data_IF_190095252204
#
_entry.id   IF_190095252204
#
_cell.length_a   1.000
_cell.length_b   1.000
_cell.length_c   1.000
_cell.angle_alpha   90.00
_cell.angle_beta   90.00
_cell.angle_gamma   90.00
#
_symmetry.space_group_name_H-M   'P 1'
#
loop_
_entity.id
_entity.type
_entity.pdbx_description
1 polymer ?
#
# COMPACT_ATOMS: atom_id res chain seq x y z
N UNK A 1 13.09 17.39 2.15
CA UNK A 1 12.18 16.36 1.61
C UNK A 1 12.42 15.08 3.02
N UNK A 2 10.95 14.92 3.20
CA UNK A 2 11.35 13.52 3.87
C UNK A 2 11.79 12.15 3.56
N UNK A 3 12.93 12.21 4.42
CA UNK A 3 13.46 10.98 3.58
C UNK A 3 13.06 9.17 3.06
N UNK A 4 12.56 8.96 2.20
CA UNK A 4 12.05 7.61 1.95
C UNK A 4 12.84 6.55 2.71
N UNK A 5 12.05 6.17 3.93
CA UNK A 5 12.48 5.35 5.20
C UNK A 5 11.82 3.99 4.93
N UNK A 6 12.05 2.72 5.12
CA UNK A 6 11.35 1.61 5.15
C UNK A 6 10.55 2.01 6.21
N UNK A 7 10.58 2.26 7.33
CA UNK A 7 9.32 2.21 7.86
C UNK A 7 8.23 2.99 7.14
N UNK A 8 8.55 4.65 6.89
CA UNK A 8 7.31 4.75 5.97
C UNK A 8 6.85 4.34 5.09
N UNK A 9 7.91 3.24 3.99
CA UNK A 9 7.14 2.92 3.04
C UNK A 9 6.39 1.81 3.92
N UNK A 10 6.94 0.76 4.82
CA UNK A 10 5.96 -0.05 5.16
C UNK A 10 4.78 0.27 5.64
N UNK A 11 4.84 1.48 6.24
CA UNK A 11 3.07 2.21 6.87
C UNK A 11 2.58 2.61 5.50
N UNK A 12 2.93 3.35 4.60
CA UNK A 12 2.43 3.54 3.19
C UNK A 12 1.40 2.29 2.56
N UNK A 13 2.32 1.27 2.19
CA UNK A 13 1.93 -0.34 1.65
C UNK A 13 0.82 -0.45 2.91
N UNK A 14 0.95 -0.63 4.08
CA UNK A 14 -0.13 -1.16 5.09
C UNK A 14 -1.24 -0.35 4.51
N UNK A 15 -1.17 0.97 4.60
CA UNK A 15 -2.25 1.61 4.77
C UNK A 15 -2.73 1.74 2.80
N UNK A 16 -2.45 1.51 1.94
CA UNK A 16 -2.86 0.98 0.36
C UNK A 16 -3.45 -0.76 1.04
N UNK A 17 -2.86 -1.08 1.60
CA UNK A 17 -3.80 -2.84 2.02
C UNK A 17 -5.60 -2.45 2.41
N UNK A 18 -5.27 -1.27 3.58
CA UNK A 18 -5.95 -1.46 4.39
C UNK A 18 -6.94 0.03 4.51
N UNK A 19 -6.91 0.64 3.41
CA UNK A 19 -7.87 1.60 2.56
C UNK A 19 -8.70 0.77 2.10
N UNK A 20 -9.79 1.11 2.55
CA UNK A 20 -11.27 0.93 2.06
C UNK A 20 -11.62 -0.39 1.10
N UNK A 21 -10.84 -1.40 1.31
CA UNK A 21 -11.44 -2.90 0.65
C UNK A 21 -11.98 -2.98 -1.03
N UNK A 22 -11.63 -2.13 -1.53
CA UNK A 22 -11.93 -1.88 -2.96
C UNK A 22 -10.67 -1.24 -3.31
N UNK A 23 -11.18 -0.98 -4.77
CA UNK A 23 -10.49 -0.70 -5.92
C UNK A 23 -9.23 0.39 -5.93
N UNK A 24 -9.46 1.49 -5.10
CA UNK A 24 -8.60 1.89 -5.30
C UNK A 24 -7.08 2.05 -3.99
N UNK A 25 -7.42 0.66 -3.56
CA UNK A 25 -6.05 0.10 -2.50
C UNK A 25 -5.83 -1.24 -3.63
N UNK A 26 -6.28 -1.60 -4.55
CA UNK A 26 -6.06 -2.64 -5.57
C UNK A 26 -4.97 -1.56 -6.30
N UNK A 27 -5.59 -0.90 -6.91
CA UNK A 27 -4.96 0.25 -7.70
C UNK A 27 -3.70 0.59 -7.23
N UNK A 28 -3.29 0.97 -5.99
CA UNK A 28 -1.96 1.93 -5.44
C UNK A 28 -1.00 0.51 -4.93
N UNK A 29 -1.94 -0.99 -5.17
CA UNK A 29 -0.78 -2.17 -4.86
C UNK A 29 -0.41 -2.07 -5.86
N UNK A 30 -1.21 -1.97 -7.17
CA UNK A 30 -1.15 -2.56 -9.17
C UNK A 30 -0.25 -1.23 -9.04
N UNK A 31 0.06 -0.22 -8.85
CA UNK A 31 1.14 1.04 -8.83
C UNK A 31 2.53 0.42 -8.13
N UNK A 32 2.06 0.15 -7.38
CA UNK A 32 3.66 -0.17 -6.36
C UNK A 32 4.39 -1.09 -7.16
N UNK A 33 2.95 -2.35 -7.22
CA UNK A 33 4.14 -3.20 -7.78
C UNK A 33 4.81 -2.95 -9.17
N UNK A 34 4.46 -1.84 -9.96
CA UNK A 34 5.22 -1.65 -11.03
C UNK A 34 5.81 -0.83 -10.87
N UNK A 35 5.98 -0.19 -9.83
CA UNK A 35 7.62 0.61 -9.00
C UNK A 35 8.37 -0.37 -9.47
N UNK A 36 7.84 -1.60 -8.53
CA UNK A 36 8.85 -2.17 -8.03
C UNK A 36 9.72 -3.69 -9.00
N UNK A 37 8.60 -3.64 -9.61
CA UNK A 37 8.94 -4.49 -11.03
C UNK A 37 10.28 -4.02 -11.86
N UNK A 38 9.91 -2.64 -12.16
CA UNK A 38 10.45 -1.63 -12.83
C UNK A 38 12.15 -1.27 -12.67
N UNK A 39 12.09 -1.45 -10.79
CA UNK A 39 13.57 -0.66 -10.23
C UNK A 39 13.99 -2.62 -10.34
N UNK A 40 13.75 -3.23 -9.91
CA UNK A 40 14.49 -4.95 -9.69
C UNK A 40 14.77 -5.11 -11.55
N UNK A 41 14.01 -5.50 -12.57
CA UNK A 41 14.71 -5.66 -13.60
C UNK A 41 15.86 -4.82 -13.91
N UNK A 42 16.00 -3.16 -13.40
CA UNK A 42 17.30 -2.55 -14.04
C UNK A 42 18.22 -2.90 -13.05
N UNK A 43 17.61 -3.35 -11.82
CA UNK A 43 19.16 -4.13 -11.02
C UNK A 43 19.93 -5.82 -11.15
N UNK A 44 19.19 -6.24 -11.97
CA UNK A 44 19.22 -7.82 -12.25
C UNK A 44 20.38 -7.74 -13.27
N UNK A 45 20.74 -6.77 -14.62
CA UNK A 45 21.47 -6.60 -15.38
C UNK A 45 21.05 -7.28 -16.79
N UNK A 46 19.11 -7.05 -16.95
CA UNK A 46 18.87 -8.15 -17.68
C UNK A 46 19.30 -7.30 -19.24
N UNK A 47 19.57 -7.20 -20.36
CA UNK A 47 19.39 -6.36 -21.52
C UNK A 47 17.36 -6.15 -21.52
N UNK A 48 16.86 -4.91 -21.92
CA UNK A 48 15.77 -5.01 -22.11
C UNK A 48 14.90 -6.06 -23.40
N UNK A 49 14.89 -7.07 -22.88
CA UNK A 49 13.94 -8.03 -23.43
C UNK A 49 12.13 -7.84 -23.33
N UNK A 50 11.93 -7.03 -24.54
CA UNK A 50 10.53 -6.99 -24.95
C UNK A 50 9.59 -8.19 -24.27
N UNK A 51 8.35 -7.36 -23.44
CA UNK A 51 7.64 -8.32 -22.90
C UNK A 51 7.07 -9.36 -24.12
N UNK A 52 7.50 -11.14 -23.59
CA UNK A 52 7.14 -12.34 -24.22
C UNK A 52 5.57 -12.19 -24.37
N UNK A 53 5.02 -12.96 -25.36
CA UNK A 53 3.53 -13.08 -25.55
C UNK A 53 2.73 -13.17 -24.35
N UNK A 54 2.93 -13.45 -23.11
CA UNK A 54 2.62 -13.81 -21.72
C UNK A 54 2.58 -11.88 -21.53
N UNK A 55 1.87 -11.20 -21.19
CA UNK A 55 2.42 -9.93 -20.35
C UNK A 55 2.71 -10.53 -18.79
N UNK A 56 3.67 -9.40 -18.17
CA UNK A 56 4.39 -10.13 -17.35
C UNK A 56 3.88 -10.07 -15.75
N UNK A 57 3.81 -11.01 -15.35
CA UNK A 57 3.59 -11.80 -13.74
C UNK A 57 3.14 -10.46 -12.79
N UNK A 58 2.31 -10.74 -12.44
CA UNK A 58 1.94 -9.36 -11.21
C UNK A 58 3.36 -9.84 -10.29
N UNK A 59 3.65 -8.42 -9.68
CA UNK A 59 4.62 -8.91 -8.37
C UNK A 59 3.74 -8.66 -7.15
N UNK A 60 4.00 -10.12 -6.37
CA UNK A 60 3.39 -10.31 -5.21
C UNK A 60 4.25 -9.13 -3.92
N UNK A 61 3.52 -8.30 -3.94
CA UNK A 61 3.55 -7.70 -2.50
C UNK A 61 3.24 -8.63 -1.25
N UNK A 62 4.47 -8.42 -0.22
CA UNK A 62 4.23 -10.02 0.63
C UNK A 62 4.07 -8.67 2.42
N UNK A 63 2.63 -8.36 1.46
CA UNK A 63 1.95 -7.14 3.15
C UNK A 63 1.27 -8.13 4.16
N UNK A 64 1.03 -9.41 3.66
CA UNK A 64 0.62 -10.08 4.92
C UNK A 64 1.72 -10.95 5.93
N UNK A 65 3.25 -10.96 5.34
CA UNK A 65 4.38 -10.87 6.22
C UNK A 65 4.84 -9.67 6.31
N UNK A 66 4.95 -9.01 8.14
CA UNK A 66 5.85 -8.09 7.82
C UNK A 66 6.95 -8.33 8.17
N UNK A 67 7.59 -9.00 8.16
CA UNK A 67 9.18 -9.41 8.04
C UNK A 67 9.66 -9.25 6.66
N UNK A 68 9.18 -9.71 5.69
CA UNK A 68 9.44 -9.69 4.01
C UNK A 68 9.32 -8.82 3.80
N UNK A 69 7.48 -7.85 4.12
CA UNK A 69 7.20 -6.48 4.06
C UNK A 69 8.66 -5.21 4.19
N UNK A 70 9.04 -5.53 5.34
CA UNK A 70 10.11 -5.07 5.96
C UNK A 70 11.30 -5.13 5.32
N UNK A 71 11.77 -6.54 4.86
CA UNK A 71 12.88 -6.74 3.87
C UNK A 71 12.89 -5.73 2.50
N UNK A 72 11.81 -6.02 1.99
CA UNK A 72 11.74 -5.17 0.48
C UNK A 72 11.36 -4.09 0.87
N UNK A 73 11.12 -3.09 1.86
CA UNK A 73 11.35 -1.74 1.83
C UNK A 73 12.44 -1.47 2.01
N UNK A 74 13.31 -2.07 2.82
CA UNK A 74 14.50 -1.65 3.04
C UNK A 74 15.90 -1.87 1.95
N UNK A 75 15.43 -2.84 0.65
CA UNK A 75 15.80 -3.07 -0.26
C UNK A 75 15.57 -1.59 -1.35
N UNK A 76 14.44 -1.34 -1.48
CA UNK A 76 14.01 -0.28 -2.03
C UNK A 76 14.62 1.03 -1.55
N UNK A 77 14.24 1.12 -0.12
CA UNK A 77 15.30 2.28 0.13
C UNK A 77 16.71 2.02 -0.21
N UNK A 78 17.60 1.22 -0.17
CA UNK A 78 18.60 1.14 -0.83
C UNK A 78 19.19 1.70 -2.13
N UNK A 79 17.90 0.82 -3.28
CA UNK A 79 17.86 1.10 -4.52
C UNK A 79 17.47 2.65 -4.81
N UNK A 80 16.63 3.22 -3.98
CA UNK A 80 16.28 4.41 -4.35
C UNK A 80 17.57 5.65 -4.09
N UNK A 81 18.49 5.39 -3.70
CA UNK A 81 19.73 5.99 -3.08
C UNK A 81 20.60 5.73 -4.19
N UNK A 82 20.41 4.54 -4.85
CA UNK A 82 21.21 4.52 -6.06
C UNK A 82 20.90 4.79 -7.32
N UNK A 83 19.31 5.18 -7.60
CA UNK A 83 18.67 5.80 -8.47
C UNK A 83 17.67 6.94 -7.96
N UNK A 84 18.19 7.76 -8.41
CA UNK A 84 17.80 9.97 -7.75
C UNK A 84 16.29 9.64 -8.99
N UNK A 85 16.02 9.01 -9.90
CA UNK A 85 14.50 8.88 -10.52
C UNK A 85 13.44 8.32 -9.53
N UNK A 86 14.34 7.14 -9.57
CA UNK A 86 13.29 6.21 -8.66
C UNK A 86 13.13 6.11 -7.07
N UNK A 87 13.92 7.09 -6.55
CA UNK A 87 13.61 7.36 -5.28
C UNK A 87 12.64 8.72 -5.49
N UNK A 88 12.23 9.55 -6.50
CA UNK A 88 11.14 10.11 -6.28
C UNK A 88 10.00 9.56 -6.86
N UNK A 89 9.88 8.82 -7.35
CA UNK A 89 8.63 8.44 -8.11
C UNK A 89 7.96 7.31 -6.95
N UNK A 90 8.94 6.70 -5.89
CA UNK A 90 8.64 6.44 -4.38
C UNK A 90 8.15 7.20 -3.79
N UNK A 91 9.00 8.41 -3.50
CA UNK A 91 8.67 9.20 -2.72
C UNK A 91 6.96 9.97 -3.03
N UNK A 92 6.96 10.40 -4.47
CA UNK A 92 5.57 10.17 -4.76
C UNK A 92 4.55 9.35 -4.37
N UNK A 93 4.80 8.32 -4.85
CA UNK A 93 3.51 7.12 -4.54
C UNK A 93 3.11 7.11 -3.13
N UNK A 94 4.45 7.29 -2.02
CA UNK A 94 4.10 7.48 -0.43
C UNK A 94 3.53 8.99 -0.08
N UNK A 95 3.49 10.01 -0.87
CA UNK A 95 2.97 10.59 -0.84
C UNK A 95 1.32 10.68 -1.17
N UNK A 96 1.35 10.16 -2.68
CA UNK A 96 0.16 10.18 -2.92
C UNK A 96 -0.98 8.60 -2.06
N UNK A 97 -0.32 7.87 -1.50
CA UNK A 97 -0.80 6.49 -0.74
C UNK A 97 -0.83 6.81 0.94
N UNK A 98 0.20 7.39 1.11
CA UNK A 98 0.24 6.97 2.54
C UNK A 98 -0.24 8.31 2.98
N UNK A 99 -0.68 9.11 3.02
CA UNK A 99 -1.08 9.89 3.92
C UNK A 99 -2.53 10.31 4.09
N UNK A 100 -3.23 9.27 3.66
CA UNK A 100 -4.65 9.08 3.19
C UNK A 100 -5.17 8.38 4.65
N UNK A 101 -4.28 7.85 5.73
CA UNK A 101 -4.87 7.65 6.66
C UNK A 101 -4.58 8.55 7.63
N UNK A 102 -4.14 9.35 7.43
CA UNK A 102 -3.55 10.52 8.46
C UNK A 102 -4.66 12.01 9.05
N UNK A 103 -5.04 12.07 8.27
CA UNK A 103 -5.79 13.57 8.45
C UNK A 103 -7.50 13.51 7.10
N UNK A 104 -8.70 13.96 8.25
CA UNK A 104 -9.69 14.15 7.74
C UNK A 104 -10.66 13.18 7.57
N UNK A 105 -10.71 11.73 8.50
CA UNK A 105 -12.09 11.70 9.12
C UNK A 105 -12.13 9.89 8.47
N UNK A 106 -11.10 9.36 8.35
CA UNK A 106 -11.15 7.49 8.68
C UNK A 106 -11.49 7.07 10.21
N UNK A 107 -12.77 7.03 10.17
CA UNK A 107 -13.15 5.28 11.24
C UNK A 107 -12.28 4.40 11.05
N UNK A 108 -11.42 3.74 11.95
CA UNK A 108 -11.06 2.71 12.22
C UNK A 108 -12.27 1.74 12.79
N UNK A 109 -12.67 0.78 12.76
CA UNK A 109 -13.45 -0.25 13.47
C UNK A 109 -12.86 -1.71 13.08
N UNK A 110 -11.97 -2.05 13.87
CA UNK A 110 -12.09 -3.71 14.00
C UNK A 110 -12.76 -4.60 14.64
N UNK A 111 -13.58 -5.73 13.88
CA UNK A 111 -14.16 -6.79 14.63
C UNK A 111 -13.50 -8.28 14.39
N UNK A 112 -13.07 -8.97 15.09
CA UNK A 112 -12.11 -10.37 15.18
C UNK A 112 -11.77 -10.97 16.22
N UNK A 113 -11.64 -12.10 15.72
CA UNK A 113 -11.81 -13.13 17.02
C UNK A 113 -12.86 -14.07 16.70
N UNK A 114 -13.55 -14.96 17.73
CA UNK A 114 -14.25 -15.43 17.82
C UNK A 114 -16.28 -14.90 18.29
N UNK A 115 -15.80 -13.94 17.61
CA UNK A 115 -17.17 -12.72 17.79
C UNK A 115 -18.68 -12.87 17.56
N UNK A 116 -19.24 -13.80 18.34
CA UNK A 116 -20.74 -14.04 18.31
C UNK A 116 -21.73 -12.63 18.65
N UNK A 117 -21.64 -11.59 17.05
CA UNK A 117 -22.88 -10.74 17.14
C UNK A 117 -24.11 -11.47 16.84
N UNK A 118 -25.35 -10.70 17.63
CA UNK A 118 -26.36 -11.24 18.00
C UNK A 118 -27.44 -9.93 18.00
N UNK A 119 -27.40 -9.36 16.57
CA UNK A 119 -28.33 -8.27 16.69
C UNK A 119 -27.16 -7.25 15.02
N UNK A 120 -27.95 -6.21 14.68
CA UNK A 120 -27.28 -5.48 13.49
C UNK A 120 -25.93 -4.65 14.39
N UNK A 121 -25.21 -4.27 13.34
CA UNK A 121 -23.92 -3.63 13.95
C UNK A 121 -23.86 -2.68 13.23
N UNK A 122 -24.06 -1.52 14.01
CA UNK A 122 -23.92 0.27 13.16
C UNK A 122 -22.87 0.60 13.54
N UNK A 123 -22.17 1.18 12.39
CA UNK A 123 -20.76 2.13 12.09
C UNK A 123 -20.69 3.08 11.27
N UNK A 124 -20.65 4.21 12.07
CA UNK A 124 -20.27 5.49 11.67
C UNK A 124 -19.70 6.78 11.87
N UNK A 125 -18.88 7.30 11.05
CA UNK A 125 -18.13 8.80 11.07
C UNK A 125 -18.84 9.75 12.15
N UNK A 126 -20.11 10.40 11.35
CA UNK A 126 -20.75 11.43 11.36
C UNK A 126 -22.29 11.18 11.40
N UNK A 127 -23.32 11.55 12.37
CA UNK A 127 -24.76 11.05 12.32
C UNK A 127 -25.14 12.24 12.71
N UNK A 128 -25.99 12.98 11.36
CA UNK A 128 -27.07 13.61 11.76
C UNK A 128 -28.21 13.52 11.05
N UNK A 129 -29.13 14.77 12.00
CA UNK A 129 -30.50 14.27 11.98
C UNK A 129 -31.17 13.53 13.23
N UNK A 130 -32.28 13.73 13.04
CA UNK A 130 -33.35 12.48 13.99
C UNK A 130 -32.49 11.05 13.61
N UNK A 131 -32.22 9.95 14.72
CA UNK A 131 -32.04 8.67 13.97
C UNK A 131 -32.91 7.66 15.42
N UNK A 132 -33.79 6.94 14.65
CA UNK A 132 -34.44 6.03 15.15
C UNK A 132 -33.28 4.83 14.97
N UNK A 133 -33.17 3.72 16.21
CA UNK A 133 -33.19 2.42 16.12
C UNK A 133 -34.33 1.62 16.55
N UNK A 134 -34.72 0.97 16.16
CA UNK A 134 -36.44 0.64 16.48
C UNK A 134 -36.65 0.09 17.59
#
# INVERSE_FOLDING_TARGET
MDPVTAGALVAAVNAAVSGAGGEAGRRALESFGTLVRRVLRRGEGEPAGEPGPGGPDPVAIPYDDGVRLRQLADLLVERARQDPEFGRDLAAWMREHGESAGEAGAVHNSIGGNARITGPVVQGRDFQGPISFG
#
